data_IF_379153918813
#
_entry.id   IF_379153918813
#
_cell.length_a   1.000
_cell.length_b   1.000
_cell.length_c   1.000
_cell.angle_alpha   90.00
_cell.angle_beta   90.00
_cell.angle_gamma   90.00
#
_symmetry.space_group_name_H-M   'P 1'
#
loop_
_entity.id
_entity.type
_entity.pdbx_description
1 polymer ?
#
# COMPACT_ATOMS: atom_id res chain seq x y z
N UNK A 1 13.86 14.86 12.81
CA UNK A 1 13.57 14.55 11.77
C UNK A 1 11.75 14.52 11.53
N UNK A 2 10.94 15.31 10.66
CA UNK A 2 9.93 15.53 10.79
C UNK A 2 9.62 14.73 9.31
N UNK A 3 7.91 14.09 9.14
CA UNK A 3 7.51 13.62 7.84
C UNK A 3 7.89 14.48 6.73
N UNK A 4 7.38 15.16 6.51
CA UNK A 4 8.05 16.46 5.26
C UNK A 4 8.89 16.37 5.00
N UNK A 5 10.22 16.45 5.65
CA UNK A 5 11.92 16.07 5.60
C UNK A 5 12.33 15.41 4.29
N UNK A 6 11.27 13.60 4.49
CA UNK A 6 11.51 12.90 3.59
C UNK A 6 11.38 12.82 2.50
N UNK A 7 10.87 14.14 1.73
CA UNK A 7 10.49 14.72 0.22
C UNK A 7 11.78 15.31 -0.26
N UNK A 8 12.21 15.81 0.91
CA UNK A 8 13.80 16.47 0.66
C UNK A 8 14.86 15.59 0.52
N UNK A 9 14.83 14.64 1.16
CA UNK A 9 16.02 14.07 1.73
C UNK A 9 16.47 12.68 0.73
N UNK A 10 15.22 12.22 0.44
CA UNK A 10 14.85 10.91 0.16
C UNK A 10 14.13 11.00 -1.54
N UNK A 11 15.05 11.39 -2.83
CA UNK A 11 14.07 11.31 -4.15
C UNK A 11 13.49 9.99 -4.65
N UNK A 12 13.59 9.11 -3.84
CA UNK A 12 12.53 7.78 -4.28
C UNK A 12 11.33 8.21 -3.58
N UNK A 13 10.90 9.13 -3.41
CA UNK A 13 9.61 9.26 -2.34
C UNK A 13 8.98 10.17 -3.32
N UNK A 14 7.85 10.08 -3.86
CA UNK A 14 6.63 10.74 -4.66
C UNK A 14 6.08 11.36 -3.81
N UNK A 15 5.63 11.13 -3.01
CA UNK A 15 4.15 11.49 -2.19
C UNK A 15 4.40 11.21 -0.71
N UNK A 16 3.85 11.76 -0.13
CA UNK A 16 2.92 11.37 1.08
C UNK A 16 1.33 11.35 1.29
N UNK A 17 1.18 10.13 1.87
CA UNK A 17 -0.21 10.28 1.68
C UNK A 17 -0.90 9.85 3.22
N UNK A 18 -2.04 10.38 3.78
CA UNK A 18 -2.72 10.22 4.99
C UNK A 18 -3.65 8.67 4.67
N UNK A 19 -3.57 7.93 3.88
CA UNK A 19 -4.34 7.11 3.60
C UNK A 19 -3.94 5.81 3.30
N UNK A 20 -4.41 4.74 3.78
CA UNK A 20 -4.38 3.16 3.07
C UNK A 20 -4.96 2.83 2.99
N UNK A 21 -5.35 2.51 1.68
CA UNK A 21 -5.69 1.42 0.99
C UNK A 21 -6.36 0.00 1.79
N UNK A 22 -5.60 -0.49 2.06
CA UNK A 22 -5.68 -2.03 2.75
C UNK A 22 -6.08 -1.60 4.55
N UNK A 23 -6.12 -0.08 4.95
CA UNK A 23 -6.23 0.56 6.24
C UNK A 23 -7.62 -0.31 7.24
N UNK A 24 -8.36 -1.46 6.71
CA UNK A 24 -9.02 -2.55 7.26
C UNK A 24 -8.81 -2.20 9.03
N UNK A 25 -9.92 -2.49 9.48
CA UNK A 25 -9.97 -2.72 10.95
C UNK A 25 -9.22 -3.81 11.42
N UNK A 26 -8.70 -5.23 10.76
CA UNK A 26 -8.03 -6.24 10.90
C UNK A 26 -6.48 -6.06 10.19
N UNK A 27 -5.83 -5.03 9.70
CA UNK A 27 -5.06 -4.97 9.44
C UNK A 27 -4.21 -3.62 10.13
N UNK A 28 -5.06 -2.48 10.73
CA UNK A 28 -4.65 -1.23 11.06
C UNK A 28 -4.62 -0.98 12.63
N UNK A 29 -3.28 -1.77 13.09
CA UNK A 29 -2.87 -1.69 14.77
C UNK A 29 -2.09 -0.22 15.11
N UNK A 30 -0.91 -0.27 14.74
CA UNK A 30 -0.22 0.75 15.27
C UNK A 30 -0.15 2.08 14.46
N UNK A 31 -0.63 3.01 15.55
CA UNK A 31 -0.59 4.36 14.46
C UNK A 31 0.14 5.44 14.55
N UNK A 32 1.65 4.44 14.91
CA UNK A 32 3.26 5.02 14.66
C UNK A 32 3.55 4.55 13.39
N UNK A 33 3.01 3.25 13.35
CA UNK A 33 3.78 2.77 11.44
C UNK A 33 3.13 3.55 10.39
N UNK A 34 3.97 3.94 9.53
CA UNK A 34 4.43 3.79 8.02
C UNK A 34 4.84 2.87 7.67
N UNK A 35 4.71 3.09 5.88
CA UNK A 35 5.34 1.82 5.12
C UNK A 35 5.47 2.72 3.96
N UNK A 36 6.07 2.11 2.83
CA UNK A 36 6.40 2.29 1.20
C UNK A 36 5.71 2.04 0.37
N UNK A 37 5.07 2.78 -0.60
CA UNK A 37 3.96 1.87 -1.89
C UNK A 37 4.21 2.49 -2.84
N UNK A 38 4.20 1.81 -3.82
CA UNK A 38 4.24 2.34 -5.00
C UNK A 38 3.17 2.68 -6.15
N UNK A 39 1.98 2.29 -5.17
CA UNK A 39 0.82 2.65 -5.78
C UNK A 39 0.45 4.04 -4.99
N UNK A 40 0.56 4.89 -5.81
CA UNK A 40 -0.04 6.38 -5.06
C UNK A 40 -1.40 6.55 -4.92
N UNK A 41 -1.61 6.32 -3.51
CA UNK A 41 -3.24 6.12 -3.14
C UNK A 41 -3.83 7.68 -2.65
N UNK A 42 -3.67 8.60 -3.09
CA UNK A 42 -3.81 10.15 -2.88
C UNK A 42 -4.63 10.45 -1.64
N UNK A 43 -6.74 10.77 -1.71
CA UNK A 43 -6.71 10.72 -0.43
C UNK A 43 -5.87 11.63 0.66
N UNK A 44 -5.72 13.05 0.82
CA UNK A 44 -4.65 13.83 2.14
C UNK A 44 -3.61 13.32 1.26
N UNK A 45 -3.03 14.02 0.52
CA UNK A 45 -1.74 13.68 0.13
C UNK A 45 -0.70 15.09 0.03
N UNK A 46 0.39 15.13 -0.41
CA UNK A 46 1.55 15.91 0.06
C UNK A 46 2.31 15.57 -1.17
N UNK A 47 2.69 16.47 -1.53
CA UNK A 47 3.88 16.21 -2.95
C UNK A 47 4.94 17.64 -3.15
N UNK A 48 6.17 17.64 -3.31
CA UNK A 48 7.29 18.63 -3.38
C UNK A 48 6.79 19.62 -4.90
N UNK A 49 7.32 20.65 -4.57
CA UNK A 49 6.84 21.26 -5.94
C UNK A 49 7.30 20.83 -7.29
N UNK A 50 8.81 20.46 -6.91
CA UNK A 50 9.69 20.23 -7.95
C UNK A 50 8.76 18.55 -8.58
N UNK A 51 7.72 18.07 -8.05
CA UNK A 51 7.34 17.11 -8.55
C UNK A 51 5.69 17.74 -9.11
N UNK A 52 5.13 18.63 -9.06
CA UNK A 52 4.47 19.49 -9.52
C UNK A 52 4.82 19.81 -10.86
N UNK A 53 6.01 20.44 -10.56
CA UNK A 53 6.50 21.28 -12.25
C UNK A 53 6.65 20.10 -12.97
N UNK A 54 6.97 18.84 -12.93
CA UNK A 54 7.32 17.67 -14.15
C UNK A 54 5.98 17.16 -14.13
N UNK A 55 5.06 17.36 -13.53
CA UNK A 55 3.86 16.69 -14.17
C UNK A 55 2.41 17.81 -14.61
N UNK A 56 2.40 18.95 -14.50
CA UNK A 56 1.97 20.12 -14.90
C UNK A 56 1.82 20.35 -15.87
N UNK A 57 2.57 20.11 -17.00
CA UNK A 57 2.92 20.45 -18.36
C UNK A 57 1.73 19.64 -19.31
N UNK A 58 2.30 17.86 -18.52
CA UNK A 58 1.61 16.66 -19.12
C UNK A 58 0.01 16.40 -18.35
N UNK A 59 -0.29 17.58 -17.33
CA UNK A 59 -1.71 17.33 -16.88
C UNK A 59 -3.07 16.82 -17.96
N UNK A 60 -3.11 15.36 -17.40
CA UNK A 60 -4.82 15.05 -18.05
C UNK A 60 -5.63 15.57 -18.05
N UNK A 61 -6.74 15.27 -19.24
CA UNK A 61 -7.94 15.78 -19.20
C UNK A 61 -9.10 15.55 -18.14
N UNK A 62 -8.88 13.67 -17.83
CA UNK A 62 -9.52 13.20 -16.65
C UNK A 62 -8.99 12.35 -16.03
N UNK A 63 -9.31 11.57 -14.77
CA UNK A 63 -8.44 10.36 -14.25
C UNK A 63 -6.79 11.60 -13.64
N UNK A 64 -6.50 12.15 -13.43
CA UNK A 64 -5.97 12.39 -12.66
C UNK A 64 -5.10 12.10 -11.36
N UNK A 65 -5.70 11.35 -11.23
CA UNK A 65 -4.76 9.97 -9.64
C UNK A 65 -4.37 9.12 -10.73
N UNK A 66 -4.72 8.75 -11.89
CA UNK A 66 -4.38 7.99 -12.55
C UNK A 66 -3.37 7.80 -13.74
N UNK A 67 -3.05 9.49 -13.92
CA UNK A 67 -1.73 9.72 -14.45
C UNK A 67 -0.37 9.86 -13.42
N UNK A 68 -0.71 9.89 -12.06
CA UNK A 68 0.62 9.98 -10.88
C UNK A 68 0.55 8.58 -10.78
N UNK A 69 -0.20 7.47 -11.20
CA UNK A 69 0.44 5.80 -10.87
C UNK A 69 0.93 5.55 -12.20
N UNK A 70 0.82 6.22 -13.02
CA UNK A 70 1.79 5.69 -14.61
C UNK A 70 3.30 5.83 -14.30
N UNK A 71 3.71 4.50 -14.73
CA UNK A 71 5.23 4.52 -14.65
C UNK A 71 5.96 5.42 -15.32
N UNK A 72 5.50 6.62 -16.42
CA UNK A 72 6.30 7.26 -16.47
C UNK A 72 6.25 8.37 -15.94
N UNK A 73 4.81 8.87 -14.79
CA UNK A 73 4.80 10.03 -13.95
C UNK A 73 5.60 9.70 -12.59
N UNK A 74 5.33 8.26 -12.35
CA UNK A 74 5.90 7.91 -10.92
C UNK A 74 7.63 7.79 -10.86
N UNK A 75 8.13 7.19 -11.88
CA UNK A 75 9.22 7.15 -12.42
C UNK A 75 10.03 6.44 -11.53
N UNK A 76 9.38 4.68 -10.74
CA UNK A 76 9.82 4.67 -9.64
C UNK A 76 9.90 4.70 -8.11
N UNK A 77 9.16 5.85 -8.11
CA UNK A 77 9.11 6.32 -7.30
C UNK A 77 7.82 6.15 -6.71
N UNK A 78 8.18 5.74 -4.87
CA UNK A 78 6.87 5.78 -4.12
C UNK A 78 6.50 6.55 -3.21
N UNK A 79 5.14 5.78 -2.87
CA UNK A 79 4.41 6.86 -1.70
C UNK A 79 5.01 5.78 -0.10
N UNK A 80 4.96 7.41 0.80
CA UNK A 80 4.39 7.17 2.07
C UNK A 80 3.34 7.12 3.11
N UNK A 81 2.66 6.02 3.00
CA UNK A 81 1.28 6.02 3.87
C UNK A 81 1.32 5.74 4.99
N UNK A 82 0.88 5.87 6.06
CA UNK A 82 0.25 5.39 7.51
C UNK A 82 -0.12 3.70 7.81
N UNK A 83 0.29 3.27 8.54
CA UNK A 83 -0.71 1.87 8.85
C UNK A 83 -2.39 1.86 9.23
N UNK A 84 -2.34 3.02 10.06
CA UNK A 84 -3.96 3.36 10.38
C UNK A 84 -4.32 5.32 9.38
N UNK A 85 -4.89 4.68 8.81
CA UNK A 85 -5.45 6.00 7.51
C UNK A 85 -5.73 7.64 8.61
N UNK A 86 -4.69 8.46 8.27
CA UNK A 86 -5.48 9.85 9.03
C UNK A 86 -6.71 10.78 8.55
N UNK A 87 -6.75 10.35 7.52
CA UNK A 87 -8.80 10.91 6.50
C UNK A 87 -9.54 9.40 7.26
N UNK A 88 -10.89 9.85 6.47
CA UNK A 88 -11.87 9.55 6.34
C UNK A 88 -12.58 9.92 5.16
N UNK A 89 -12.88 8.90 4.50
CA UNK A 89 -13.88 9.57 3.17
C UNK A 89 -15.40 8.64 3.52
N UNK A 90 -16.16 9.74 3.11
CA UNK A 90 -17.61 9.91 4.29
C UNK A 90 -18.40 10.42 2.63
N UNK A 91 -17.88 10.15 1.55
CA UNK A 91 -18.67 10.89 0.44
C UNK A 91 -19.38 9.58 -0.22
N UNK A 92 -20.06 9.17 0.19
CA UNK A 92 -21.36 7.59 0.14
C UNK A 92 -21.49 8.39 -1.65
N UNK A 93 -21.98 9.63 -1.98
CA UNK A 93 -22.36 10.43 -3.52
C UNK A 93 -21.42 11.10 -3.83
N UNK A 94 -20.90 10.80 -4.96
CA UNK A 94 -20.00 11.54 -5.75
C UNK A 94 -20.21 11.25 -7.30
N UNK A 95 -18.65 12.08 -7.30
CA UNK A 95 -18.38 11.10 -9.29
C UNK A 95 -18.72 9.73 -9.59
N UNK A 96 -18.35 8.85 -8.78
CA UNK A 96 -18.03 7.33 -9.12
C UNK A 96 -18.93 7.02 -8.23
N UNK A 97 -19.81 5.62 -8.91
CA UNK A 97 -21.17 5.32 -8.64
C UNK A 97 -20.66 3.83 -7.17
N UNK A 98 -21.51 4.05 -5.93
CA UNK A 98 -20.60 3.14 -4.87
C UNK A 98 -20.33 1.73 -4.24
N UNK A 99 -20.33 0.92 -5.50
CA UNK A 99 -19.82 -0.64 -4.68
C UNK A 99 -18.25 -0.44 -4.54
N UNK A 100 -17.70 0.25 -5.36
CA UNK A 100 -15.97 0.47 -4.78
C UNK A 100 -16.15 0.96 -3.46
N UNK A 101 -16.97 2.06 -2.94
CA UNK A 101 -16.46 3.05 -2.45
C UNK A 101 -17.09 2.34 -1.07
N UNK A 102 -18.36 1.43 -0.71
CA UNK A 102 -19.23 0.62 0.39
C UNK A 102 -17.75 -0.30 0.44
N UNK A 103 -17.20 -1.06 -0.29
CA UNK A 103 -16.68 -2.45 -0.01
C UNK A 103 -15.14 -2.25 0.63
N UNK A 104 -14.71 -1.12 0.01
CA UNK A 104 -13.08 -0.83 -0.28
C UNK A 104 -12.87 0.90 0.24
N UNK A 105 -13.52 1.75 0.56
CA UNK A 105 -13.13 2.71 1.14
C UNK A 105 -13.92 3.57 2.26
N UNK A 106 -15.33 3.13 2.31
CA UNK A 106 -16.14 3.26 3.44
C UNK A 106 -15.79 2.27 4.73
N UNK A 107 -14.95 1.31 4.92
CA UNK A 107 -14.52 0.60 6.04
C UNK A 107 -13.48 0.87 6.21
N UNK A 108 -12.73 1.34 5.64
CA UNK A 108 -11.13 1.87 6.07
C UNK A 108 -11.20 2.44 7.66
N UNK A 109 -10.43 2.18 8.44
CA UNK A 109 -10.06 2.73 9.50
C UNK A 109 -8.82 3.70 9.90
N UNK A 110 -9.85 5.11 10.24
CA UNK A 110 -9.53 6.54 10.67
C UNK A 110 -8.97 6.70 11.90
N UNK A 111 -7.59 6.76 12.17
CA UNK A 111 -6.90 6.63 13.38
C UNK A 111 -7.64 7.79 14.24
N UNK A 112 -8.48 7.49 15.47
CA UNK A 112 -8.96 8.32 16.36
C UNK A 112 -7.96 8.29 17.44
N UNK A 113 -6.81 7.90 17.55
CA UNK A 113 -5.54 8.35 18.80
C UNK A 113 -4.68 9.24 18.75
N UNK A 114 -4.68 10.20 19.91
CA UNK A 114 -3.58 11.46 19.33
C UNK A 114 -1.95 10.97 19.58
N UNK A 115 -1.54 10.95 17.83
CA UNK A 115 -0.12 10.75 17.86
C UNK A 115 0.94 11.95 18.03
N UNK A 116 1.82 11.72 18.80
CA UNK A 116 3.05 12.14 19.15
C UNK A 116 4.28 12.12 17.71
N UNK A 117 4.15 13.07 16.72
CA UNK A 117 4.73 12.36 15.84
C UNK A 117 6.57 13.03 15.90
N UNK A 118 6.28 13.37 16.67
CA UNK A 118 8.09 13.52 17.66
C UNK A 118 8.56 12.29 17.75
N UNK A 119 7.76 10.83 17.83
CA UNK A 119 8.36 10.07 18.03
C UNK A 119 8.43 8.90 17.13
N UNK A 120 7.98 9.15 16.12
CA UNK A 120 7.52 8.33 14.77
C UNK A 120 9.22 8.60 13.47
N UNK A 121 9.77 7.76 13.91
CA UNK A 121 11.48 7.36 13.44
C UNK A 121 11.14 7.05 12.23
N UNK A 122 11.05 8.39 11.26
CA UNK A 122 11.17 8.17 9.64
C UNK A 122 12.36 7.93 9.36
N UNK A 123 13.44 8.27 9.66
CA UNK A 123 14.78 7.35 9.42
C UNK A 123 14.60 5.81 8.61
N UNK A 124 14.09 5.09 9.21
CA UNK A 124 13.78 3.63 8.26
C UNK A 124 12.82 3.73 7.05
N UNK A 125 11.93 5.10 6.85
CA UNK A 125 11.45 5.12 5.67
C UNK A 125 12.32 5.37 4.59
N UNK A 126 13.60 5.83 4.71
CA UNK A 126 14.10 6.16 3.72
C UNK A 126 14.32 4.67 3.17
N UNK A 127 14.55 4.66 1.42
CA UNK A 127 14.62 3.88 0.45
C UNK A 127 15.57 2.47 1.40
N UNK A 128 17.17 2.58 0.98
CA UNK A 128 17.80 1.71 1.71
C UNK A 128 17.37 1.57 2.59
N UNK A 129 17.01 1.97 4.30
CA UNK A 129 16.99 1.23 4.92
C UNK A 129 15.57 1.08 5.34
N UNK A 130 14.22 1.29 4.65
CA UNK A 130 13.20 0.12 4.06
C UNK A 130 13.07 -0.76 3.52
N UNK A 131 13.88 -1.01 2.33
CA UNK A 131 14.49 -2.05 1.70
C UNK A 131 15.26 -2.91 2.14
N UNK A 132 16.34 -2.82 3.07
CA UNK A 132 16.87 -3.48 3.85
C UNK A 132 16.37 -4.29 4.58
N UNK A 133 15.14 -3.35 5.34
CA UNK A 133 14.41 -3.58 6.79
C UNK A 133 12.93 -5.07 5.85
N UNK A 134 12.11 -4.35 5.07
CA UNK A 134 11.30 -4.85 4.39
C UNK A 134 11.91 -6.18 3.80
N UNK A 135 12.69 -6.55 2.92
CA UNK A 135 13.28 -7.30 2.16
C UNK A 135 13.60 -8.94 3.36
N UNK A 136 14.21 -8.15 4.56
CA UNK A 136 14.92 -9.31 5.31
C UNK A 136 13.78 -9.67 5.84
N UNK A 137 12.33 -9.06 6.38
CA UNK A 137 11.60 -9.75 7.07
C UNK A 137 10.93 -10.48 6.16
N UNK A 138 10.41 -10.27 4.99
CA UNK A 138 9.84 -11.11 3.65
C UNK A 138 10.68 -12.34 3.79
N UNK A 139 12.13 -12.06 3.81
CA UNK A 139 12.77 -13.56 3.17
C UNK A 139 12.79 -14.09 4.14
N UNK A 140 12.39 -13.88 5.52
CA UNK A 140 12.28 -14.56 7.29
C UNK A 140 10.95 -14.94 7.08
N UNK A 141 9.80 -14.60 6.14
CA UNK A 141 8.93 -15.69 6.40
C UNK A 141 8.70 -16.67 5.45
N UNK A 142 7.55 -17.12 6.59
CA UNK A 142 7.31 -18.84 6.28
C UNK A 142 6.92 -18.94 4.66
N UNK A 143 7.64 -19.82 3.98
CA UNK A 143 6.42 -19.20 2.39
C UNK A 143 5.27 -20.94 2.78
N UNK A 144 4.03 -20.94 2.24
CA UNK A 144 2.89 -21.67 2.49
C UNK A 144 2.19 -21.59 1.37
N UNK A 145 1.39 -22.32 0.87
CA UNK A 145 0.03 -22.25 -0.16
C UNK A 145 -1.05 -21.82 0.52
N UNK A 146 -1.72 -21.49 -0.32
CA UNK A 146 -3.57 -21.07 0.22
C UNK A 146 -3.94 -21.89 1.20
N UNK A 147 -4.08 -23.01 0.27
CA UNK A 147 -5.06 -24.32 1.33
C UNK A 147 -3.86 -24.37 2.57
N UNK A 148 -2.59 -24.58 2.64
CA UNK A 148 -1.70 -25.00 3.89
C UNK A 148 -2.22 -23.90 4.85
N UNK A 149 -2.11 -22.55 4.62
CA UNK A 149 -2.77 -21.52 5.11
C UNK A 149 -3.87 -21.35 5.74
N UNK A 150 -4.78 -22.11 5.14
CA UNK A 150 -6.46 -22.36 5.66
C UNK A 150 -6.46 -23.71 6.69
N UNK A 151 -5.53 -24.80 6.39
CA UNK A 151 -5.49 -25.35 7.15
C UNK A 151 -4.89 -25.30 8.67
N UNK A 152 -4.02 -23.99 9.05
CA UNK A 152 -4.04 -23.89 10.81
C UNK A 152 -4.81 -23.49 11.34
N UNK A 153 -4.89 -24.49 12.19
CA UNK A 153 -5.65 -24.32 13.35
C UNK A 153 -5.32 -22.96 14.23
N UNK A 154 -4.38 -22.61 14.80
CA UNK A 154 -4.29 -21.45 15.11
C UNK A 154 -2.91 -20.89 14.53
N UNK A 155 -3.58 -19.37 14.52
CA UNK A 155 -1.82 -17.88 14.34
C UNK A 155 -0.89 -18.49 15.75
N UNK A 156 -0.37 -18.81 16.04
CA UNK A 156 0.64 -18.57 17.65
C UNK A 156 1.87 -17.94 16.84
N UNK A 157 2.31 -17.08 17.98
CA UNK A 157 3.97 -16.40 18.10
C UNK A 157 4.24 -15.26 17.27
N UNK A 158 3.09 -14.73 16.49
CA UNK A 158 3.06 -13.83 15.60
C UNK A 158 4.14 -13.83 14.51
N UNK A 159 4.15 -14.87 13.80
CA UNK A 159 4.83 -15.69 12.53
C UNK A 159 4.43 -14.84 11.54
N UNK A 160 5.03 -14.52 10.75
CA UNK A 160 5.02 -13.81 9.13
C UNK A 160 5.23 -15.03 8.11
N UNK A 161 4.14 -15.23 7.14
CA UNK A 161 3.91 -16.25 5.91
C UNK A 161 4.25 -15.18 4.73
N UNK A 162 4.53 -16.02 3.67
CA UNK A 162 4.26 -15.20 2.33
C UNK A 162 3.74 -16.77 1.51
N UNK A 163 2.60 -15.98 0.90
CA UNK A 163 2.00 -16.84 -0.17
C UNK A 163 2.12 -16.09 -1.89
N UNK A 164 2.71 -16.91 -2.77
CA UNK A 164 2.92 -16.82 -3.55
C UNK A 164 1.58 -16.65 -5.20
N UNK A 165 1.73 -15.32 -5.75
CA UNK A 165 0.56 -15.68 -6.69
C UNK A 165 1.45 -15.87 -8.05
N UNK A 166 0.62 -16.90 -9.17
CA UNK A 166 1.24 -17.35 -10.35
C UNK A 166 0.81 -16.71 -11.40
N UNK A 167 0.00 -16.16 -11.16
CA UNK A 167 -1.22 -15.62 -12.59
C UNK A 167 -2.14 -14.05 -11.27
N UNK A 168 -2.86 -13.25 -12.70
CA UNK A 168 -3.83 -12.42 -11.95
C UNK A 168 -5.21 -13.00 -11.10
N UNK A 169 -5.47 -14.25 -12.01
CA UNK A 169 -6.80 -15.28 -11.64
C UNK A 169 -6.10 -15.87 -9.78
N UNK A 170 -4.78 -16.16 -9.53
CA UNK A 170 -4.45 -16.47 -8.22
C UNK A 170 -4.43 -15.20 -7.13
N UNK A 171 -3.74 -14.04 -8.17
CA UNK A 171 -3.97 -13.04 -7.02
C UNK A 171 -5.02 -12.58 -6.73
N UNK A 172 -6.22 -12.40 -7.93
CA UNK A 172 -7.34 -12.43 -7.35
C UNK A 172 -8.32 -13.49 -6.13
N UNK A 173 -7.88 -14.49 -6.08
CA UNK A 173 -8.37 -15.78 -5.22
C UNK A 173 -7.52 -14.82 -3.62
N UNK A 174 -6.33 -14.69 -3.77
CA UNK A 174 -5.94 -14.12 -2.51
C UNK A 174 -6.19 -12.76 -2.13
N UNK A 175 -7.11 -11.97 -2.81
CA UNK A 175 -7.47 -10.62 -2.82
C UNK A 175 -8.71 -11.11 -2.04
N UNK A 176 -9.53 -11.95 -2.95
CA UNK A 176 -11.03 -12.66 -2.19
C UNK A 176 -10.74 -12.88 -0.73
N UNK A 177 -9.76 -13.89 -0.47
CA UNK A 177 -9.08 -14.91 1.30
C UNK A 177 -9.10 -13.62 2.25
N UNK A 178 -8.39 -12.37 1.65
CA UNK A 178 -8.07 -11.54 2.57
C UNK A 178 -9.22 -10.19 2.64
N UNK A 179 -9.86 -10.33 1.36
CA UNK A 179 -11.09 -9.08 1.80
C UNK A 179 -10.38 -7.81 1.83
N UNK A 180 -9.64 -8.26 0.39
CA UNK A 180 -9.08 -6.80 0.25
C UNK A 180 -9.46 -6.11 -1.43
N UNK A 181 -9.54 -5.27 -2.47
CA UNK A 181 -9.19 -5.01 -3.66
C UNK A 181 -8.32 -5.96 -4.43
N UNK A 182 -8.98 -6.46 -5.13
CA UNK A 182 -8.01 -7.06 -6.69
C UNK A 182 -7.81 -5.67 -7.65
N UNK A 183 -7.87 -4.43 -7.28
CA UNK A 183 -7.85 -3.48 -8.42
C UNK A 183 -6.75 -3.31 -8.62
N UNK A 184 -5.76 -3.52 -9.36
CA UNK A 184 -4.24 -3.02 -10.03
C UNK A 184 -3.73 -1.55 -10.72
N UNK A 185 -3.61 -0.92 -10.73
CA UNK A 185 -2.97 0.08 -11.87
C UNK A 185 -1.33 0.11 -12.54
N UNK A 186 -1.35 -0.70 -13.91
CA UNK A 186 -0.08 -0.31 -14.15
C UNK A 186 0.62 -1.83 -13.64
N UNK A 187 -0.30 -2.82 -13.25
CA UNK A 187 0.36 -3.82 -12.58
C UNK A 187 0.99 -4.08 -11.34
N UNK A 188 0.70 -2.92 -10.51
CA UNK A 188 0.85 -2.30 -9.22
C UNK A 188 -0.43 -2.90 -8.29
N UNK A 189 -0.44 -3.51 -7.30
CA UNK A 189 -1.37 -3.50 -6.03
C UNK A 189 -1.21 -2.67 -5.49
N UNK A 190 -2.41 -2.21 -4.42
CA UNK A 190 -2.32 -1.09 -3.82
C UNK A 190 -1.39 -1.63 -2.59
N UNK A 191 -0.84 -0.56 -1.66
CA UNK A 191 -0.20 -0.57 -0.61
C UNK A 191 1.27 -1.54 -0.75
N UNK A 192 1.21 -1.73 -1.82
CA UNK A 192 2.61 -2.89 -2.39
C UNK A 192 3.77 -2.18 -2.88
N UNK A 193 5.07 -2.67 -2.18
CA UNK A 193 6.47 -2.60 -2.83
C UNK A 193 7.01 -3.58 -3.44
N UNK A 194 7.84 -3.37 -4.52
CA UNK A 194 8.10 -4.60 -5.44
C UNK A 194 6.94 -5.62 -5.64
N UNK A 195 5.82 -4.97 -5.83
CA UNK A 195 4.37 -5.98 -5.98
C UNK A 195 4.10 -6.68 -4.76
N UNK A 196 4.89 -6.76 -3.96
CA UNK A 196 4.86 -7.23 -2.72
C UNK A 196 4.22 -6.61 -1.85
N UNK A 197 3.06 -7.14 -1.09
CA UNK A 197 1.56 -6.69 -0.38
C UNK A 197 2.02 -7.18 0.79
N UNK A 198 2.08 -6.59 1.86
CA UNK A 198 2.01 -6.62 3.61
C UNK A 198 0.95 -6.65 4.03
N UNK A 199 0.21 -7.86 4.74
CA UNK A 199 -1.25 -7.79 5.57
C UNK A 199 -0.48 -7.93 7.08
N UNK A 200 -1.12 -6.87 8.46
CA UNK A 200 -0.63 -7.64 9.75
C UNK A 200 -1.64 -8.16 9.94
N UNK A 201 -2.34 -8.70 9.92
CA UNK A 201 -3.17 -9.67 11.11
C UNK A 201 -3.57 -9.60 12.49
N UNK A 202 -2.60 -9.25 13.17
CA UNK A 202 -2.35 -9.19 14.71
C UNK A 202 -1.83 -10.22 15.13
N UNK A 203 -2.14 -11.25 15.14
CA UNK A 203 -1.73 -12.44 15.28
C UNK A 203 -0.77 -13.13 14.68
N UNK A 204 -0.55 -12.29 12.98
CA UNK A 204 0.69 -12.93 12.35
C UNK A 204 0.49 -12.32 11.57
N UNK A 205 1.06 -11.90 10.32
CA UNK A 205 1.03 -11.30 9.14
C UNK A 205 1.32 -12.12 7.88
N UNK A 206 1.02 -11.75 6.81
CA UNK A 206 1.16 -12.42 5.47
C UNK A 206 1.55 -11.43 4.35
N UNK A 207 3.00 -11.62 3.68
CA UNK A 207 2.54 -11.46 2.37
C UNK A 207 2.27 -12.24 0.92
N UNK A 208 1.80 -11.20 0.57
CA UNK A 208 1.15 -11.53 -1.01
C UNK A 208 2.18 -11.34 -2.19
N UNK A 209 2.69 -12.28 -2.97
CA UNK A 209 4.04 -11.70 -3.29
C UNK A 209 4.12 -12.63 -5.28
N UNK A 210 4.27 -12.07 -6.50
CA UNK A 210 4.02 -12.45 -7.29
C UNK A 210 5.46 -14.01 -7.35
N UNK A 211 5.20 -14.72 -8.50
CA UNK A 211 6.26 -15.59 -8.82
C UNK A 211 7.46 -14.83 -9.99
N UNK A 212 6.86 -13.94 -10.58
CA UNK A 212 7.73 -13.22 -11.07
C UNK A 212 7.39 -12.14 -11.38
N UNK A 213 8.35 -10.96 -11.98
CA UNK A 213 7.83 -9.33 -12.17
C UNK A 213 7.29 -9.59 -13.60
N UNK A 214 7.21 -10.65 -13.93
CA UNK A 214 6.61 -10.65 -15.90
C UNK A 214 4.76 -10.41 -15.26
N UNK A 215 4.59 -11.52 -14.17
CA UNK A 215 2.77 -11.21 -13.86
C UNK A 215 2.25 -9.71 -13.75
N UNK A 216 0.95 -9.96 -15.21
CA UNK A 216 0.57 -9.06 -15.28
C UNK A 216 -1.02 -9.20 -14.37
N UNK A 217 -1.78 -7.96 -14.23
CA UNK A 217 -2.46 -8.14 -12.88
C UNK A 217 -3.89 -7.01 -13.84
N UNK A 218 -3.33 -6.38 -14.83
CA UNK A 218 -4.56 -5.47 -15.50
C UNK A 218 -5.12 -6.59 -16.48
N UNK A 219 -5.66 -5.94 -17.12
CA UNK A 219 -6.35 -6.82 -18.69
C UNK A 219 -6.31 -5.59 -19.30
N UNK A 220 -5.46 -6.52 -20.71
CA UNK A 220 -5.24 -5.86 -22.05
C UNK A 220 -4.86 -3.77 -21.88
N UNK A 221 -2.96 -4.63 -21.56
CA UNK A 221 -2.09 -3.58 -22.04
C UNK A 221 -1.91 -3.21 -23.00
#
# INVERSE_FOLDING_TARGET
MKMKDLLDIDPSVLCISAWNDNGFNKYAHDPYRFQRSEFFPGLGWMIKREVWDEVKTSWPKTFWDEHFRNPTTSKGRSCIYPEISRVENFGMIGVSVGKFYLNYVHPIKRNTQKVNYENVKIGHLIQENYEASFFEQFKKAIPITLSDYEAIPSFEGHLSYKIQYTSRFTYQKLCIKFGITHSTRYHIPRTSYHKITFLNLETHSVFLYPSSDTIELDEGT
#
